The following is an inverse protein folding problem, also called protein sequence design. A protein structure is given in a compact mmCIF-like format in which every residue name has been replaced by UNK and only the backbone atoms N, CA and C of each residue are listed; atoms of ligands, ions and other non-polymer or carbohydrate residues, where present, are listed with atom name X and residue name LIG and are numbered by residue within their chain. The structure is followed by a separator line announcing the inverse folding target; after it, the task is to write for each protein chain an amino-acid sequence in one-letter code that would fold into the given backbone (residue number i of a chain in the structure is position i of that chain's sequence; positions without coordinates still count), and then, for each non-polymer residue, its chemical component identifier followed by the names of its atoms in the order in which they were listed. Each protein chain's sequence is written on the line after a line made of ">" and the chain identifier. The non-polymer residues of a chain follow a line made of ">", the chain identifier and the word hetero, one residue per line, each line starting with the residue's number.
data_IF_386065492336
#
_entry.id   IF_386065492336
#
_cell.length_a   1.000
_cell.length_b   1.000
_cell.length_c   1.000
_cell.angle_alpha   90.00
_cell.angle_beta   90.00
_cell.angle_gamma   90.00
#
_symmetry.space_group_name_H-M   'P 1'
#
loop_
_entity.id
_entity.type
_entity.pdbx_description
1 polymer ?
#
# COMPACT_ATOMS: atom_id res chain seq x y z
N UNK A 1 -1.02 6.16 0.35
CA UNK A 1 -1.21 4.86 -0.10
C UNK A 1 -2.04 4.53 -1.08
N UNK A 2 -2.25 5.39 -2.19
CA UNK A 2 -2.16 4.85 -4.11
C UNK A 2 -0.86 4.00 -4.63
N UNK A 3 -0.07 4.09 -3.89
CA UNK A 3 1.04 3.68 -4.60
C UNK A 3 1.48 1.44 -3.50
N UNK A 4 0.72 1.82 -2.59
CA UNK A 4 0.94 0.06 -1.81
C UNK A 4 0.23 -0.82 -2.64
N UNK A 5 -1.02 -0.59 -2.33
CA UNK A 5 -1.77 -1.56 -2.86
C UNK A 5 -1.32 -2.07 -4.90
N UNK A 6 -1.00 -0.99 -5.73
CA UNK A 6 -0.50 -0.60 -7.03
C UNK A 6 0.89 -1.12 -7.17
N UNK A 7 1.62 -1.44 -5.97
CA UNK A 7 2.88 -2.19 -6.22
C UNK A 7 3.25 -3.15 -5.58
N UNK A 8 1.81 -3.64 -5.28
CA UNK A 8 1.68 -5.24 -5.14
C UNK A 8 1.71 -6.65 -6.57
N UNK A 9 1.35 -5.53 -7.34
CA UNK A 9 0.84 -6.01 -8.79
C UNK A 9 2.39 -5.68 -9.87
N UNK A 10 2.79 -4.77 -9.62
CA UNK A 10 3.61 -4.40 -10.78
C UNK A 10 4.97 -5.15 -10.37
N UNK A 11 5.58 -5.51 -11.51
CA UNK A 11 7.00 -6.09 -11.57
C UNK A 11 8.04 -5.04 -11.01
N UNK A 12 8.99 -5.45 -10.55
CA UNK A 12 9.93 -4.37 -9.16
C UNK A 12 10.71 -3.35 -10.48
N UNK A 13 10.19 -3.67 -11.71
CA UNK A 13 11.15 -2.71 -12.23
C UNK A 13 10.02 -1.57 -12.99
N UNK A 14 8.92 -1.35 -12.43
CA UNK A 14 8.27 0.00 -12.51
C UNK A 14 8.26 1.18 -11.48
N UNK A 15 8.88 0.68 -10.39
CA UNK A 15 8.93 1.73 -8.90
C UNK A 15 9.79 2.88 -9.47
N UNK A 16 10.54 3.13 -10.34
CA UNK A 16 11.26 4.16 -10.44
C UNK A 16 10.83 5.32 -11.81
N UNK A 17 9.23 4.68 -11.78
CA UNK A 17 8.44 5.50 -12.75
C UNK A 17 7.37 6.08 -12.26
N UNK A 18 6.92 5.86 -10.94
CA UNK A 18 6.14 6.39 -10.26
C UNK A 18 6.59 7.12 -9.03
N UNK A 19 7.87 7.49 -8.71
CA UNK A 19 8.86 8.39 -7.85
C UNK A 19 8.87 9.70 -8.27
N UNK A 20 8.68 10.80 -8.02
CA UNK A 20 9.17 12.15 -8.38
C UNK A 20 10.63 11.88 -7.95
N UNK A 21 11.24 12.14 -9.03
CA UNK A 21 12.82 13.22 -9.29
C UNK A 21 12.97 14.50 -8.80
N UNK A 22 13.43 14.56 -7.68
CA UNK A 22 13.26 15.69 -6.95
C UNK A 22 15.05 16.20 -6.93
N UNK A 23 15.61 17.02 -7.78
CA UNK A 23 16.95 17.71 -7.54
C UNK A 23 17.14 18.29 -6.32
N UNK A 24 18.33 18.39 -5.98
CA UNK A 24 18.60 19.01 -4.48
C UNK A 24 18.75 20.22 -4.48
N UNK A 25 19.55 20.70 -6.05
CA UNK A 25 19.94 22.52 -5.54
C UNK A 25 18.42 22.79 -5.63
N UNK A 26 17.27 22.42 -6.54
CA UNK A 26 16.11 22.97 -6.39
C UNK A 26 15.37 22.97 -4.57
N UNK A 27 15.92 22.27 -4.44
CA UNK A 27 15.27 22.14 -2.41
C UNK A 27 16.20 23.49 -2.02
N UNK A 28 17.49 23.62 -2.35
CA UNK A 28 18.39 24.81 -2.05
C UNK A 28 17.62 26.14 -2.13
N UNK A 29 17.60 26.43 -3.90
CA UNK A 29 16.85 27.53 -4.23
C UNK A 29 15.40 27.92 -3.62
N UNK A 30 14.84 26.55 -3.52
CA UNK A 30 13.70 26.70 -3.44
C UNK A 30 13.34 26.79 -1.42
N UNK A 31 14.23 26.84 -0.79
CA UNK A 31 14.47 26.80 0.51
C UNK A 31 13.22 25.76 1.26
N UNK A 32 13.24 24.75 0.32
CA UNK A 32 12.68 23.77 0.56
C UNK A 32 13.08 22.13 1.54
N UNK A 33 12.63 21.89 2.46
CA UNK A 33 12.61 20.35 3.11
C UNK A 33 11.79 19.27 2.33
N UNK A 34 12.83 18.31 2.71
CA UNK A 34 12.33 16.86 2.09
C UNK A 34 12.38 16.25 3.05
N UNK A 35 11.57 15.17 3.57
CA UNK A 35 11.82 13.99 5.34
C UNK A 35 10.79 13.14 5.04
N UNK A 36 11.62 11.85 4.92
CA UNK A 36 10.52 10.36 5.19
C UNK A 36 10.70 10.08 6.32
N UNK A 37 9.43 9.64 7.21
CA UNK A 37 9.59 9.07 8.50
C UNK A 37 9.02 7.49 8.62
N UNK A 38 9.39 6.55 9.36
CA UNK A 38 8.93 5.35 9.48
C UNK A 38 9.50 4.62 10.61
N UNK A 39 8.14 4.95 11.54
CA UNK A 39 7.93 4.68 13.28
C UNK A 39 8.66 3.43 13.69
N UNK A 40 8.32 2.44 12.45
CA UNK A 40 8.66 0.75 12.46
C UNK A 40 10.28 1.03 12.96
N UNK A 41 11.30 1.03 11.80
CA UNK A 41 12.70 1.75 11.56
C UNK A 41 12.91 2.43 12.88
N UNK A 42 12.50 3.59 13.01
CA UNK A 42 12.62 4.10 14.38
C UNK A 42 12.70 3.47 15.70
N UNK A 43 11.55 2.51 15.74
CA UNK A 43 11.83 1.74 17.10
C UNK A 43 12.59 0.63 17.34
N UNK A 44 12.58 -0.04 15.59
CA UNK A 44 13.20 -1.77 15.80
C UNK A 44 14.75 -2.09 15.33
N UNK A 45 15.51 -0.55 14.31
CA UNK A 45 16.36 -0.57 13.97
C UNK A 45 16.91 0.32 14.38
N UNK A 46 16.99 1.90 14.99
CA UNK A 46 17.70 2.86 15.38
C UNK A 46 17.51 2.60 16.75
N UNK A 47 17.16 2.21 17.41
CA UNK A 47 17.86 2.04 18.87
C UNK A 47 16.67 3.30 19.60
N UNK A 48 15.86 4.49 18.81
CA UNK A 48 15.73 5.32 19.53
C UNK A 48 14.54 5.04 20.62
N UNK A 49 14.46 3.97 21.30
CA UNK A 49 13.51 3.55 22.00
C UNK A 49 12.90 4.91 23.37
N UNK A 50 14.03 5.36 23.80
CA UNK A 50 13.94 6.74 24.98
C UNK A 50 13.05 7.92 24.15
N UNK A 51 13.58 8.67 22.88
CA UNK A 51 12.89 9.25 22.34
C UNK A 51 11.38 9.08 22.15
N UNK A 52 10.75 7.82 21.59
CA UNK A 52 9.62 7.35 21.44
C UNK A 52 9.15 7.44 22.80
N UNK A 53 9.04 7.07 23.80
CA UNK A 53 8.78 6.96 24.84
C UNK A 53 8.32 8.21 25.82
N UNK A 54 9.50 9.01 25.91
CA UNK A 54 9.04 10.56 25.51
C UNK A 54 8.04 11.08 24.50
N UNK A 55 8.19 10.89 23.51
CA UNK A 55 7.07 11.43 22.73
C UNK A 55 5.76 10.96 22.78
N UNK A 56 5.39 9.29 22.94
CA UNK A 56 4.65 8.70 23.27
C UNK A 56 3.73 9.32 25.11
N UNK A 57 4.41 9.40 26.09
CA UNK A 57 4.04 10.56 27.34
C UNK A 57 3.55 11.31 27.38
N UNK A 58 3.84 12.79 26.35
CA UNK A 58 3.52 13.28 26.19
C UNK A 58 2.28 13.54 25.03
N UNK A 59 1.73 12.47 24.34
CA UNK A 59 0.65 11.90 23.86
C UNK A 59 -0.43 11.58 24.85
N UNK A 60 -0.21 10.82 25.71
CA UNK A 60 -1.03 10.90 26.82
C UNK A 60 -1.38 11.94 27.89
N UNK A 61 -0.53 12.59 27.95
CA UNK A 61 -0.14 13.77 28.40
C UNK A 61 -1.26 14.81 28.05
N UNK A 62 -1.93 14.96 26.59
CA UNK A 62 -2.30 15.70 26.30
C UNK A 62 -3.76 14.95 26.00
N UNK A 63 -3.61 13.35 26.21
CA UNK A 63 -4.98 12.65 26.35
C UNK A 63 -5.53 13.22 27.14
N UNK A 64 -5.14 13.02 28.44
CA UNK A 64 -5.29 13.09 30.01
C UNK A 64 -6.03 14.46 30.25
N UNK A 65 -5.30 15.78 29.13
CA UNK A 65 -5.92 16.92 29.45
C UNK A 65 -6.90 16.67 28.38
N UNK A 66 -7.45 16.12 27.85
CA UNK A 66 -8.79 16.41 27.17
C UNK A 66 -8.51 17.20 26.05
N UNK A 67 -7.16 17.55 25.21
CA UNK A 67 -6.82 17.76 24.61
C UNK A 67 -7.07 17.23 22.85
N UNK A 68 -6.56 15.90 23.16
CA UNK A 68 -6.92 15.04 21.83
C UNK A 68 -7.78 13.66 22.18
N UNK A 69 -8.61 13.23 21.31
CA UNK A 69 -8.85 11.52 21.50
C UNK A 69 -8.92 11.07 20.32
N UNK A 70 -9.06 9.89 20.19
CA UNK A 70 -8.69 8.90 19.10
C UNK A 70 -10.36 8.30 18.76
N UNK A 71 -10.32 8.57 17.71
CA UNK A 71 -11.87 8.32 16.50
C UNK A 71 -11.43 7.07 15.82
N UNK A 72 -12.00 6.11 17.07
CA UNK A 72 -12.59 4.64 16.62
C UNK A 72 -13.73 4.49 15.20
N UNK A 73 -12.80 3.92 14.37
CA UNK A 73 -14.33 3.98 12.87
C UNK A 73 -14.66 2.53 12.91
N UNK A 74 -13.92 1.30 13.84
CA UNK A 74 -14.88 0.22 13.48
C UNK A 74 -14.41 -0.70 14.27
N UNK A 75 -14.53 -1.70 14.79
CA UNK A 75 -14.16 -2.96 15.83
C UNK A 75 -14.61 -4.21 15.06
N UNK A 76 -13.53 -4.99 14.70
CA UNK A 76 -13.99 -6.15 13.83
C UNK A 76 -13.21 -7.89 14.75
N UNK A 77 -13.95 -8.84 14.67
CA UNK A 77 -13.63 -9.89 14.77
C UNK A 77 -12.44 -10.33 14.14
N UNK A 78 -11.74 -11.46 14.50
CA UNK A 78 -10.98 -12.18 13.45
C UNK A 78 -10.92 -12.19 12.10
N UNK A 79 -12.58 -13.23 12.30
CA UNK A 79 -12.61 -14.20 11.38
C UNK A 79 -13.22 -12.99 10.21
N UNK A 80 -13.62 -11.53 10.36
CA UNK A 80 -13.75 -10.72 9.14
C UNK A 80 -12.41 -9.46 9.38
N UNK A 81 -11.70 -10.10 9.36
CA UNK A 81 -10.03 -9.46 8.79
C UNK A 81 -9.97 -8.95 7.42
N UNK A 82 -10.32 -9.51 7.11
CA UNK A 82 -10.40 -9.54 5.36
C UNK A 82 -11.55 -8.45 4.77
N UNK A 83 -12.69 -8.48 5.50
CA UNK A 83 -13.85 -6.91 5.27
C UNK A 83 -13.08 -6.05 6.13
N UNK A 84 -12.44 -5.84 6.68
CA UNK A 84 -11.40 -4.94 7.86
C UNK A 84 -10.33 -4.38 7.10
N UNK A 85 -9.62 -5.20 6.07
CA UNK A 85 -8.84 -4.68 5.53
C UNK A 85 -9.14 -4.43 4.50
N UNK A 86 -10.76 -4.60 3.38
CA UNK A 86 -11.43 -3.90 2.53
C UNK A 86 -11.42 -2.67 2.87
N UNK A 87 -12.13 -2.55 3.71
CA UNK A 87 -12.40 -1.29 4.33
C UNK A 87 -11.39 0.05 4.24
N UNK A 88 -10.14 0.00 4.77
CA UNK A 88 -9.31 0.08 4.61
C UNK A 88 -8.49 0.28 3.30
N UNK A 89 -8.60 -0.79 2.49
CA UNK A 89 -7.90 -0.28 0.78
C UNK A 89 -8.85 0.44 0.35
N UNK A 90 -9.95 0.16 0.44
CA UNK A 90 -11.07 1.35 0.13
C UNK A 90 -11.50 2.91 0.50
N UNK A 91 -10.33 2.96 1.57
CA UNK A 91 -10.33 4.33 2.48
C UNK A 91 -11.89 4.73 3.22
N UNK A 92 -12.54 3.58 3.48
CA UNK A 92 -14.00 3.97 3.80
C UNK A 92 -13.66 4.01 5.29
N UNK A 93 -12.88 4.24 5.70
CA UNK A 93 -12.43 4.25 7.11
C UNK A 93 -12.73 5.58 7.60
N UNK A 94 -13.24 6.46 8.73
CA UNK A 94 -12.86 7.55 9.45
C UNK A 94 -12.58 7.54 10.99
N UNK A 95 -11.03 7.15 10.77
CA UNK A 95 -10.38 7.10 12.09
C UNK A 95 -9.75 5.48 11.88
N UNK A 96 -9.31 4.70 13.41
CA UNK A 96 -9.05 3.74 13.82
C UNK A 96 -9.86 2.50 13.43
N UNK A 97 -9.43 1.47 12.65
CA UNK A 97 -10.09 0.02 12.44
C UNK A 97 -9.33 -0.88 13.85
N UNK A 98 -10.13 -1.54 13.99
CA UNK A 98 -9.17 -2.20 15.59
C UNK A 98 -10.01 -3.57 15.25
N UNK A 99 -8.79 -4.64 15.74
CA UNK A 99 -9.64 -5.81 15.41
C UNK A 99 -9.53 -6.49 16.91
N UNK A 100 -10.54 -7.03 17.70
CA UNK A 100 -10.86 -7.59 18.93
C UNK A 100 -11.09 -9.34 19.15
N UNK A 101 -10.10 -9.70 19.64
CA UNK A 101 -10.20 -10.98 19.83
C UNK A 101 -11.86 -11.72 20.73
N UNK A 102 -12.67 -10.58 21.52
CA UNK A 102 -13.62 -11.23 21.90
C UNK A 102 -14.71 -10.56 21.17
N UNK A 103 -14.99 -10.15 20.05
CA UNK A 103 -16.09 -9.49 18.99
C UNK A 103 -16.79 -11.19 18.42
N UNK A 104 -18.14 -10.94 18.60
CA UNK A 104 -18.44 -11.86 17.76
C UNK A 104 -18.39 -11.27 15.91
N UNK A 105 -18.30 -12.61 15.09
CA UNK A 105 -18.14 -12.24 13.86
C UNK A 105 -19.93 -12.13 13.48
N UNK A 106 -19.05 -10.40 12.14
CA UNK A 106 -20.65 -9.79 11.53
C UNK A 106 -21.59 -11.37 10.89
N UNK A 107 -23.02 -10.94 10.93
CA UNK A 107 -23.94 -11.73 10.38
C UNK A 107 -23.63 -11.53 8.88
N UNK A 108 -22.70 -12.51 7.79
CA UNK A 108 -22.55 -12.48 6.66
C UNK A 108 -23.83 -12.55 5.45
N UNK A 109 -24.19 -10.98 5.21
CA UNK A 109 -25.40 -10.75 4.31
C UNK A 109 -24.90 -11.72 2.67
N UNK A 110 -25.74 -12.49 1.97
CA UNK A 110 -25.26 -13.12 1.58
C UNK A 110 -25.58 -12.42 -0.41
N UNK A 111 -24.87 -11.38 -0.13
CA UNK A 111 -24.52 -10.78 -2.01
C UNK A 111 -22.97 -9.95 -1.90
N UNK A 112 -22.11 -9.82 -2.95
CA UNK A 112 -22.45 -10.16 -4.28
C UNK A 112 -21.29 -11.73 -4.40
N UNK A 113 -21.88 -12.71 -5.47
CA UNK A 113 -21.50 -13.12 -6.57
C UNK A 113 -21.80 -12.52 -7.47
N UNK A 114 -21.27 -12.39 -8.71
CA UNK A 114 -21.50 -12.03 -9.73
C UNK A 114 -20.17 -11.82 -11.24
N UNK A 115 -20.46 -12.78 -12.23
CA UNK A 115 -19.08 -13.08 -12.95
C UNK A 115 -18.04 -13.29 -12.92
N UNK A 116 -17.27 -14.52 -12.98
CA UNK A 116 -17.06 -15.21 -14.51
C UNK A 116 -16.84 -16.53 -13.63
N UNK A 117 -17.38 -17.59 -14.31
CA UNK A 117 -17.45 -19.27 -14.66
C UNK A 117 -18.05 -19.21 -16.10
N UNK A 118 -16.80 -20.74 -16.56
CA UNK A 118 -16.08 -21.21 -16.30
C UNK A 118 -15.27 -21.90 -17.26
N UNK A 119 -13.84 -22.66 -17.68
CA UNK A 119 -13.62 -23.51 -18.13
C UNK A 119 -12.84 -23.68 -19.63
N UNK A 120 -12.49 -24.48 -20.29
CA UNK A 120 -12.26 -25.63 -19.80
C UNK A 120 -11.17 -26.70 -21.09
N UNK A 121 -9.77 -27.25 -20.76
CA UNK A 121 -8.67 -28.19 -21.36
C UNK A 121 -8.45 -27.78 -22.66
N UNK A 122 -7.46 -28.61 -22.94
CA UNK A 122 -6.39 -28.74 -23.77
C UNK A 122 -6.46 -28.97 -25.21
N UNK A 123 -5.79 -28.34 -25.90
CA UNK A 123 -5.54 -28.98 -27.41
C UNK A 123 -4.46 -28.63 -28.35
N UNK A 124 -3.46 -29.40 -28.69
CA UNK A 124 -2.20 -29.10 -29.78
C UNK A 124 -1.52 -29.05 -31.35
N UNK A 125 -1.17 -28.05 -31.69
CA UNK A 125 -0.67 -28.90 -33.01
C UNK A 125 0.24 -27.05 -33.78
N UNK A 126 1.21 -27.45 -34.16
CA UNK A 126 2.69 -26.98 -34.66
C UNK A 126 2.32 -26.95 -36.43
N UNK A 127 2.99 -25.57 -36.57
CA UNK A 127 3.23 -25.63 -38.18
C UNK A 127 4.18 -24.32 -38.26
N UNK A 128 5.01 -24.33 -38.81
CA UNK A 128 5.61 -23.19 -39.84
C UNK A 128 4.96 -22.42 -41.26
N UNK A 129 5.30 -21.26 -41.58
CA UNK A 129 5.92 -20.55 -42.74
C UNK A 129 6.17 -19.18 -42.05
N UNK A 130 7.37 -18.66 -42.16
CA UNK A 130 8.12 -18.25 -43.59
C UNK A 130 7.29 -17.50 -44.64
N UNK A 131 8.18 -16.54 -45.28
CA UNK A 131 8.78 -15.36 -44.66
C UNK A 131 7.40 -14.11 -45.75
N UNK A 132 8.93 -13.29 -45.67
CA UNK A 132 10.36 -12.57 -46.13
C UNK A 132 10.00 -11.00 -46.27
N UNK A 133 11.16 -10.38 -45.76
CA UNK A 133 11.89 -9.07 -46.16
C UNK A 133 12.93 -8.39 -45.79
N UNK A 134 13.57 -7.68 -46.75
CA UNK A 134 14.69 -6.99 -46.39
C UNK A 134 14.41 -5.36 -45.87
N UNK A 135 14.79 -4.29 -45.48
CA UNK A 135 15.61 -3.19 -45.86
C UNK A 135 17.03 -2.99 -45.46
N UNK A 136 18.64 -2.79 -45.92
CA UNK A 136 19.30 -2.91 -45.06
C UNK A 136 19.26 -1.30 -45.15
N UNK A 137 20.35 -0.79 -44.11
CA UNK A 137 21.33 0.47 -43.68
C UNK A 137 22.54 0.36 -43.71
N UNK A 138 23.44 0.50 -44.43
CA UNK A 138 24.77 0.72 -44.55
C UNK A 138 25.42 2.12 -44.50
N UNK A 139 26.62 2.17 -43.72
CA UNK A 139 27.80 3.74 -44.04
C UNK A 139 26.80 4.84 -42.61
N UNK A 140 27.65 5.36 -41.91
CA UNK A 140 29.35 6.16 -42.03
C UNK A 140 28.66 7.54 -42.26
N UNK A 141 28.94 8.59 -41.21
CA UNK A 141 29.59 9.54 -41.15
C UNK A 141 29.63 9.82 -39.59
#
# INVERSE_FOLDING_TARGET
>A
FFSFAKSLQLPGNLVWWQVDKINPLKLYDDNKLIGGFQLRRLLFRQGHHEYIRKTVSKVLELYSQGKIKPTIDSVWAFEDVGEAMQKLCDRKNIGKVILDPTAEPRPKSPEKKTSEAAGSVEGAKEKKTEATGNVEVSKEQ
#
